data_IF_905337632674
#
_entry.id   IF_905337632674
#
_cell.length_a   1.000
_cell.length_b   1.000
_cell.length_c   1.000
_cell.angle_alpha   90.00
_cell.angle_beta   90.00
_cell.angle_gamma   90.00
#
_symmetry.space_group_name_H-M   'P 1'
#
loop_
_entity.id
_entity.type
_entity.pdbx_description
1 polymer ?
#
# COMPACT_ATOMS: atom_id res chain seq x y z
N UNK A 1 2.01 25.97 19.67
CA UNK A 1 1.73 25.38 20.99
C UNK A 1 0.73 24.07 19.66
N UNK A 2 1.36 22.86 20.25
CA UNK A 2 2.73 22.04 21.29
C UNK A 2 2.18 20.72 21.58
N UNK A 3 2.18 20.17 20.90
CA UNK A 3 1.60 18.46 21.11
C UNK A 3 2.20 17.58 20.07
N UNK A 4 2.36 18.02 18.70
CA UNK A 4 2.49 17.02 17.93
C UNK A 4 4.05 15.92 18.51
N UNK A 5 4.76 16.78 19.87
CA UNK A 5 6.19 16.26 19.51
C UNK A 5 6.22 15.50 20.86
N UNK A 6 5.36 15.39 21.85
CA UNK A 6 5.81 14.50 22.96
C UNK A 6 5.52 13.01 22.61
N UNK A 7 4.69 12.35 22.21
CA UNK A 7 3.75 11.11 21.90
C UNK A 7 5.30 10.55 20.61
N UNK A 8 5.48 11.19 19.39
CA UNK A 8 6.68 11.11 18.27
C UNK A 8 7.69 10.56 19.21
N UNK A 9 8.03 11.70 19.98
CA UNK A 9 9.80 11.49 20.82
C UNK A 9 9.44 10.52 21.90
N UNK A 10 8.67 9.78 22.13
CA UNK A 10 8.51 8.81 23.69
C UNK A 10 8.80 7.84 22.86
N UNK A 11 8.19 7.32 21.26
CA UNK A 11 8.65 5.70 21.02
C UNK A 11 9.97 6.10 19.98
N UNK A 12 10.31 7.14 19.65
CA UNK A 12 11.58 7.42 19.09
C UNK A 12 12.97 7.25 20.11
N UNK A 13 12.23 7.93 21.59
CA UNK A 13 13.20 7.88 22.31
C UNK A 13 13.56 5.85 23.27
N UNK A 14 12.26 5.70 22.91
CA UNK A 14 12.36 4.18 23.46
C UNK A 14 12.97 3.18 22.78
N UNK A 15 13.12 3.43 21.61
CA UNK A 15 13.99 2.58 20.55
C UNK A 15 15.52 3.40 20.31
N UNK A 16 15.79 4.59 20.97
CA UNK A 16 16.93 4.57 21.25
C UNK A 16 17.81 4.76 21.98
N UNK A 17 17.03 4.16 23.22
CA UNK A 17 17.71 3.97 24.87
C UNK A 17 18.11 2.61 24.74
N UNK A 18 17.49 1.93 23.54
CA UNK A 18 18.06 0.67 23.29
C UNK A 18 19.41 0.27 22.93
N UNK A 19 19.64 1.22 22.03
CA UNK A 19 21.07 1.14 21.52
C UNK A 19 22.11 0.77 21.91
N UNK A 20 22.04 0.16 22.92
CA UNK A 20 23.37 -0.91 23.53
C UNK A 20 23.81 -2.49 23.39
N UNK A 21 23.79 -2.65 22.04
CA UNK A 21 24.33 -3.87 21.92
C UNK A 21 23.11 -4.54 21.25
N UNK A 22 23.89 -4.70 19.78
CA UNK A 22 23.13 -6.03 18.85
C UNK A 22 21.95 -5.56 17.84
N UNK A 23 22.28 -6.44 16.71
CA UNK A 23 21.78 -6.43 15.24
C UNK A 23 20.23 -6.53 15.33
N UNK A 24 19.32 -5.99 15.69
CA UNK A 24 18.08 -6.71 16.41
C UNK A 24 16.51 -5.73 16.02
N UNK A 25 17.42 -4.03 15.22
CA UNK A 25 16.32 -3.29 15.41
C UNK A 25 15.41 -3.32 14.34
N UNK A 26 15.51 -4.14 13.32
CA UNK A 26 14.24 -4.24 12.42
C UNK A 26 13.26 -5.29 13.23
N UNK A 27 13.45 -5.95 13.91
CA UNK A 27 12.90 -7.27 14.80
C UNK A 27 11.55 -6.34 15.51
N UNK A 28 12.48 -5.25 16.41
CA UNK A 28 11.94 -4.61 17.51
C UNK A 28 10.48 -3.37 16.70
N UNK A 29 10.89 -3.04 15.74
CA UNK A 29 10.26 -2.41 14.98
C UNK A 29 9.12 -2.71 14.30
N UNK A 30 8.92 -3.75 13.68
CA UNK A 30 8.23 -4.92 13.62
C UNK A 30 6.79 -5.47 14.49
N UNK A 31 7.99 -5.73 15.15
CA UNK A 31 6.71 -6.28 16.76
C UNK A 31 5.73 -5.03 17.09
N UNK A 32 6.31 -3.79 17.07
CA UNK A 32 5.60 -2.86 17.39
C UNK A 32 4.75 -2.38 16.75
N UNK A 33 4.85 -2.47 15.18
CA UNK A 33 3.86 -2.09 14.10
C UNK A 33 2.83 -3.44 14.35
N UNK A 34 2.99 -4.39 14.69
CA UNK A 34 2.07 -5.60 14.68
C UNK A 34 1.02 -5.36 15.87
N UNK A 35 1.69 -4.99 16.88
CA UNK A 35 1.15 -4.41 18.25
C UNK A 35 0.28 -3.30 18.32
N UNK A 36 0.34 -2.07 17.45
CA UNK A 36 -0.31 -1.41 16.95
C UNK A 36 -1.05 -2.03 15.65
N UNK A 37 -1.49 -3.16 15.35
CA UNK A 37 -2.40 -3.32 14.28
C UNK A 37 -3.41 -4.36 15.21
N UNK A 38 -2.75 -4.98 16.08
CA UNK A 38 -3.61 -5.87 17.27
C UNK A 38 -4.39 -4.95 17.72
N UNK A 39 -4.23 -3.62 18.31
CA UNK A 39 -4.76 -2.55 19.43
C UNK A 39 -5.83 -2.06 18.14
N UNK A 40 -5.74 -1.76 17.14
CA UNK A 40 -6.56 -1.03 16.26
C UNK A 40 -7.74 -1.94 16.12
N UNK A 41 -7.19 -3.37 15.91
CA UNK A 41 -8.53 -4.81 15.69
C UNK A 41 -9.53 -4.40 16.73
N UNK A 42 -8.65 -4.17 18.18
CA UNK A 42 -9.79 -4.64 19.53
C UNK A 42 -10.59 -3.66 19.38
N UNK A 43 -9.94 -1.90 19.11
CA UNK A 43 -11.18 -0.85 18.68
C UNK A 43 -11.90 -0.87 17.93
N UNK A 44 -12.09 -1.30 17.20
CA UNK A 44 -12.73 -2.16 15.70
C UNK A 44 -12.07 -0.55 14.79
N UNK A 45 -11.24 0.18 14.90
CA UNK A 45 -10.59 0.98 13.83
C UNK A 45 -10.36 0.16 12.73
N UNK A 46 -10.38 -0.56 12.88
CA UNK A 46 -10.09 -1.98 11.24
C UNK A 46 -10.69 -2.72 10.56
N UNK A 47 -11.31 -2.22 9.53
CA UNK A 47 -12.66 -2.71 8.56
C UNK A 47 -11.75 -3.35 7.02
N UNK A 48 -11.93 -4.83 7.11
CA UNK A 48 -12.16 -5.88 6.20
C UNK A 48 -12.77 -6.59 5.20
N UNK A 49 -13.93 -6.00 5.58
CA UNK A 49 -15.33 -6.76 5.06
C UNK A 49 -15.99 -5.13 4.03
N UNK A 50 -17.07 -5.55 3.44
CA UNK A 50 -18.52 -4.53 3.21
C UNK A 50 -18.61 -3.98 4.65
N UNK A 51 -18.90 -2.48 4.83
CA UNK A 51 -18.94 -1.47 5.99
C UNK A 51 -18.57 -0.16 6.15
N UNK A 52 -18.59 0.75 7.18
CA UNK A 52 -18.29 1.86 7.66
C UNK A 52 -17.05 2.09 8.44
N UNK A 53 -16.28 2.83 7.92
CA UNK A 53 -15.64 3.34 9.55
C UNK A 53 -15.79 4.94 9.62
N UNK A 54 -16.11 5.15 10.89
CA UNK A 54 -16.41 6.32 11.11
C UNK A 54 -16.30 6.94 12.65
N UNK A 55 -15.31 7.11 13.02
CA UNK A 55 -15.06 6.96 14.33
C UNK A 55 -15.48 8.44 15.53
N UNK A 56 -16.14 8.39 16.26
CA UNK A 56 -16.36 9.32 17.06
C UNK A 56 -15.96 10.36 17.58
N UNK A 57 -15.54 12.07 16.86
CA UNK A 57 -14.77 12.99 17.15
C UNK A 57 -13.77 12.88 15.65
N UNK A 58 -13.11 11.90 14.82
CA UNK A 58 -13.20 12.19 14.02
C UNK A 58 -13.53 12.34 12.79
N UNK A 59 -12.83 13.30 11.81
CA UNK A 59 -13.09 14.14 10.85
C UNK A 59 -13.11 12.95 9.33
N UNK A 60 -12.98 11.60 9.79
CA UNK A 60 -12.85 10.95 8.41
C UNK A 60 -13.86 9.95 8.49
N UNK A 61 -14.29 9.89 7.17
CA UNK A 61 -15.80 8.83 7.01
C UNK A 61 -14.64 7.98 5.60
N UNK A 62 -14.85 6.43 5.85
CA UNK A 62 -14.67 5.82 4.98
C UNK A 62 -15.72 4.84 4.70
N UNK A 63 -16.31 4.32 3.75
CA UNK A 63 -16.96 3.26 3.28
C UNK A 63 -16.12 2.08 2.20
N UNK A 64 -16.69 0.88 2.46
CA UNK A 64 -15.82 -0.39 1.72
C UNK A 64 -17.17 -0.86 1.56
N UNK A 65 -16.93 -1.42 0.06
CA UNK A 65 -18.08 -2.62 -0.05
C UNK A 65 -17.60 -3.20 -1.22
N UNK A 66 -17.39 -4.80 -0.89
CA UNK A 66 -17.04 -5.92 -2.30
C UNK A 66 -18.46 -6.72 -2.17
N UNK A 67 -18.42 -7.30 -3.55
CA UNK A 67 -19.44 -8.13 -3.89
C UNK A 67 -18.93 -9.34 -5.30
N UNK A 68 -18.96 -10.23 -4.83
CA UNK A 68 -18.65 -11.41 -5.59
C UNK A 68 -19.24 -11.36 -6.67
N UNK A 69 -18.68 -11.57 -7.91
CA UNK A 69 -18.89 -11.67 -9.04
C UNK A 69 -19.25 -12.86 -9.48
N UNK A 70 -19.37 -13.36 -10.74
CA UNK A 70 -20.00 -14.67 -11.47
C UNK A 70 -18.47 -15.62 -11.15
N UNK A 71 -17.35 -15.52 -11.04
CA UNK A 71 -16.08 -15.96 -11.50
C UNK A 71 -15.85 -16.69 -9.91
N UNK A 72 -16.24 -17.67 -9.60
CA UNK A 72 -15.32 -18.42 -8.43
C UNK A 72 -15.17 -17.92 -7.29
N UNK A 73 -14.18 -18.39 -6.39
CA UNK A 73 -14.23 -17.64 -5.19
C UNK A 73 -13.77 -16.15 -5.57
N UNK A 74 -14.64 -15.13 -4.80
CA UNK A 74 -14.13 -14.18 -4.53
C UNK A 74 -12.68 -13.94 -4.47
N UNK A 75 -11.67 -13.28 -5.19
CA UNK A 75 -10.44 -12.57 -5.47
C UNK A 75 -9.83 -11.45 -4.24
N UNK A 76 -10.84 -10.86 -4.71
CA UNK A 76 -11.04 -9.17 -4.07
C UNK A 76 -11.10 -9.26 -2.68
N UNK A 77 -10.16 -8.48 -1.54
CA UNK A 77 -10.14 -7.90 -0.30
C UNK A 77 -9.67 -6.79 -0.24
N UNK A 78 -10.07 -5.47 0.66
CA UNK A 78 -9.77 -4.81 1.35
C UNK A 78 -9.75 -3.96 2.60
N UNK A 79 -9.02 -2.87 3.01
CA UNK A 79 -8.26 -2.75 4.37
C UNK A 79 -8.79 -1.22 4.23
N UNK A 80 -9.43 -1.21 5.74
CA UNK A 80 -9.43 0.75 6.23
C UNK A 80 -8.84 0.28 7.43
N UNK A 81 -8.10 1.03 7.80
CA UNK A 81 -6.98 1.28 8.93
C UNK A 81 -7.00 2.99 9.55
N UNK A 82 -8.49 3.34 10.38
CA UNK A 82 -8.25 4.12 10.70
C UNK A 82 -7.27 4.78 12.07
N UNK A 83 -6.73 5.87 12.22
CA UNK A 83 -5.98 6.10 12.71
C UNK A 83 -4.62 5.63 13.25
N UNK A 84 -4.36 5.51 11.77
CA UNK A 84 -3.33 4.82 11.30
C UNK A 84 -1.47 4.52 12.12
N UNK A 85 -1.02 3.54 12.62
CA UNK A 85 -0.29 3.99 13.27
C UNK A 85 -0.16 4.33 14.86
N UNK A 86 -1.51 4.52 15.42
CA UNK A 86 -1.58 5.03 16.41
C UNK A 86 -1.61 6.41 16.22
N UNK A 87 -2.17 7.22 15.20
CA UNK A 87 -1.57 8.84 14.74
C UNK A 87 -3.01 9.23 14.29
N UNK A 88 -3.56 9.71 15.16
CA UNK A 88 -4.95 10.29 14.74
C UNK A 88 -5.11 10.90 13.53
N UNK A 89 -4.32 11.79 13.67
CA UNK A 89 -4.67 12.44 11.52
C UNK A 89 -4.44 11.36 10.80
N UNK A 90 -4.24 10.41 11.01
CA UNK A 90 -4.00 9.56 9.65
C UNK A 90 -4.87 8.15 9.38
N UNK A 91 -5.30 7.94 7.99
CA UNK A 91 -6.11 6.96 7.98
C UNK A 91 -4.90 6.19 6.68
N UNK A 92 -5.19 4.68 6.78
CA UNK A 92 -4.76 3.39 5.60
C UNK A 92 -5.70 3.21 5.00
N UNK A 93 -6.01 3.21 3.47
CA UNK A 93 -7.23 2.64 2.44
C UNK A 93 -6.28 1.47 1.99
N UNK A 94 -6.85 0.12 1.63
CA UNK A 94 -6.02 -0.61 0.52
C UNK A 94 -7.33 -1.45 -0.31
N UNK A 95 -6.52 -1.35 -1.51
CA UNK A 95 -7.27 -2.17 -2.27
C UNK A 95 -6.62 -3.36 -3.32
N UNK A 96 -6.87 -4.55 -3.17
CA UNK A 96 -6.26 -5.83 -3.70
C UNK A 96 -7.24 -6.64 -4.40
N UNK A 97 -6.81 -6.42 -6.07
CA UNK A 97 -7.58 -7.48 -7.06
C UNK A 97 -6.75 -8.71 -7.02
N UNK A 98 -7.11 -9.74 -6.56
CA UNK A 98 -5.91 -11.05 -6.10
C UNK A 98 -6.20 -11.87 -8.18
N UNK A 99 -5.58 -12.35 -8.42
CA UNK A 99 -5.86 -13.11 -9.69
C UNK A 99 -5.18 -14.59 -9.47
N UNK A 100 -5.38 -15.45 -10.16
CA UNK A 100 -4.68 -16.81 -10.58
C UNK A 100 -5.25 -18.01 -9.31
N UNK A 101 -4.71 -19.23 -9.35
CA UNK A 101 -5.15 -20.02 -8.43
C UNK A 101 -5.52 -19.66 -6.99
N UNK A 102 -4.23 -18.99 -6.56
CA UNK A 102 -3.98 -18.31 -5.14
C UNK A 102 -4.29 -17.22 -4.69
N UNK A 103 -4.67 -16.09 -5.94
CA UNK A 103 -5.30 -15.01 -5.67
C UNK A 103 -5.43 -14.48 -4.59
N UNK A 104 -6.59 -14.99 -4.23
CA UNK A 104 -7.63 -14.88 -3.07
C UNK A 104 -6.42 -15.05 -1.84
N UNK A 105 -5.92 -16.00 -1.60
CA UNK A 105 -4.32 -16.11 -0.74
C UNK A 105 -3.64 -14.81 -0.73
N UNK A 106 -3.58 -14.45 -1.88
CA UNK A 106 -1.91 -13.60 -1.95
C UNK A 106 -2.60 -12.37 -2.00
N UNK A 107 -3.63 -11.67 -2.22
CA UNK A 107 -4.48 -10.81 -1.62
C UNK A 107 -5.14 -10.54 -0.37
N UNK A 108 -5.41 -11.40 0.47
CA UNK A 108 -5.66 -11.66 2.00
C UNK A 108 -4.30 -11.55 2.94
N UNK A 109 -3.24 -11.90 1.97
CA UNK A 109 -2.28 -11.80 2.67
C UNK A 109 -1.09 -10.29 2.78
N UNK A 110 -1.48 -9.85 2.02
CA UNK A 110 -0.98 -8.10 1.31
C UNK A 110 -1.82 -7.82 2.27
N UNK A 111 -2.87 -7.98 2.19
CA UNK A 111 -3.83 -6.86 3.01
C UNK A 111 -3.68 -7.16 4.56
N UNK A 112 -2.88 -8.51 5.14
CA UNK A 112 -2.69 -8.08 6.29
C UNK A 112 -1.18 -8.28 6.90
N UNK A 113 -0.09 -7.95 6.03
CA UNK A 113 1.09 -7.79 6.02
C UNK A 113 1.52 -6.18 5.77
N UNK A 114 1.15 -5.77 4.83
CA UNK A 114 1.46 -4.36 4.20
C UNK A 114 0.96 -2.92 4.70
N UNK A 115 0.22 -2.90 5.21
CA UNK A 115 -0.04 -2.09 6.47
C UNK A 115 1.00 -1.88 7.81
N UNK A 116 1.29 -3.02 8.37
CA UNK A 116 2.28 -3.20 9.29
C UNK A 116 3.59 -3.35 8.85
N UNK A 117 3.97 -3.41 7.78
CA UNK A 117 5.20 -3.50 6.96
C UNK A 117 5.31 -1.78 6.74
N UNK A 118 4.80 -1.38 5.78
CA UNK A 118 4.30 0.01 5.48
C UNK A 118 4.84 0.72 6.86
N UNK A 119 3.90 0.65 8.21
CA UNK A 119 4.52 1.89 8.95
C UNK A 119 5.88 1.46 9.76
N UNK A 120 6.18 -0.28 9.62
CA UNK A 120 7.93 -0.07 10.47
C UNK A 120 8.34 0.91 8.98
N UNK A 121 8.49 0.53 7.63
CA UNK A 121 9.22 0.53 7.02
C UNK A 121 9.60 2.80 7.01
N UNK A 122 7.96 3.39 7.32
CA UNK A 122 7.83 4.35 7.50
C UNK A 122 8.51 4.87 8.57
N UNK A 123 8.23 4.63 9.82
CA UNK A 123 9.38 4.45 11.21
C UNK A 123 10.63 4.72 11.26
N UNK A 124 11.02 3.66 10.51
CA UNK A 124 12.53 3.68 9.82
C UNK A 124 13.01 4.44 8.84
N UNK A 125 12.39 5.03 8.15
CA UNK A 125 12.92 6.20 7.18
C UNK A 125 12.38 7.43 7.79
N UNK A 126 11.71 7.65 8.69
CA UNK A 126 11.38 9.32 9.22
C UNK A 126 12.83 9.16 10.25
N UNK A 127 13.50 8.20 10.70
CA UNK A 127 14.10 8.20 11.78
C UNK A 127 15.70 8.16 11.01
N UNK A 128 16.00 7.48 10.00
CA UNK A 128 17.60 7.99 9.21
C UNK A 128 16.53 9.53 8.77
N UNK A 129 16.17 9.88 8.40
CA UNK A 129 16.12 11.31 7.86
C UNK A 129 16.01 12.23 8.87
N UNK A 130 15.90 12.91 10.05
CA UNK A 130 15.89 12.88 11.61
C UNK A 130 16.99 13.40 11.77
N UNK A 131 18.29 12.59 11.15
CA UNK A 131 19.26 13.02 11.55
C UNK A 131 20.09 14.09 10.76
N UNK A 132 19.18 14.41 9.53
CA UNK A 132 20.02 15.78 8.68
C UNK A 132 18.96 17.03 9.16
N UNK A 133 20.11 17.59 10.04
CA UNK A 133 19.26 19.02 10.52
C UNK A 133 19.18 20.30 9.72
N UNK A 134 19.14 20.52 8.39
CA UNK A 134 19.32 21.81 7.24
C UNK A 134 18.10 21.71 6.40
N UNK A 135 17.12 21.46 6.74
CA UNK A 135 15.85 21.47 5.83
C UNK A 135 14.51 22.33 6.27
N UNK A 136 14.50 24.08 6.34
CA UNK A 136 13.77 25.03 7.14
C UNK A 136 13.36 25.71 5.80
N UNK A 137 12.31 25.12 5.08
CA UNK A 137 11.40 25.64 3.97
C UNK A 137 10.23 24.84 3.79
N UNK A 138 9.21 25.91 4.10
CA UNK A 138 7.66 24.60 4.06
C UNK A 138 7.36 23.97 2.68
N UNK A 139 7.99 24.44 1.72
CA UNK A 139 7.78 23.47 0.46
C UNK A 139 8.28 22.18 0.38
N UNK A 140 9.59 22.76 1.17
CA UNK A 140 11.10 21.12 1.35
C UNK A 140 9.74 20.21 2.24
N UNK A 141 9.07 20.92 3.52
CA UNK A 141 8.34 19.64 4.39
C UNK A 141 7.35 18.95 3.53
N UNK A 142 6.59 19.20 2.58
CA UNK A 142 5.41 18.53 1.60
C UNK A 142 6.64 17.79 0.81
N UNK A 143 7.74 18.10 0.25
CA UNK A 143 8.50 17.66 -0.99
C UNK A 143 9.47 16.12 0.07
N UNK A 144 9.93 16.57 1.33
CA UNK A 144 10.41 15.38 2.28
C UNK A 144 9.47 14.43 2.95
N UNK A 145 8.10 15.04 3.01
CA UNK A 145 7.10 13.69 3.61
C UNK A 145 7.06 13.09 2.65
N UNK A 146 6.31 13.20 0.98
CA UNK A 146 6.63 12.84 0.24
C UNK A 146 7.72 11.55 -0.14
N UNK A 147 8.81 12.00 -0.37
CA UNK A 147 10.27 11.45 -0.20
C UNK A 147 10.05 10.07 0.91
N UNK A 148 9.60 10.56 2.00
CA UNK A 148 9.52 9.18 3.61
C UNK A 148 8.55 8.41 2.79
N UNK A 149 7.31 8.72 2.66
CA UNK A 149 6.44 7.67 1.54
C UNK A 149 6.78 7.09 0.90
N UNK A 150 7.23 7.72 -0.05
CA UNK A 150 7.99 6.92 -1.36
C UNK A 150 8.79 5.72 -1.13
N UNK A 151 9.93 6.21 -0.14
CA UNK A 151 10.75 4.97 0.31
C UNK A 151 10.28 4.32 1.31
N UNK A 152 9.61 4.70 1.71
CA UNK A 152 8.65 3.20 2.83
C UNK A 152 7.41 2.75 1.91
N UNK A 153 7.41 2.88 0.73
CA UNK A 153 6.59 2.06 -0.28
C UNK A 153 7.38 1.32 -0.69
N UNK A 154 8.10 1.59 -1.09
CA UNK A 154 9.28 0.87 -2.13
C UNK A 154 9.45 -0.18 -1.74
N UNK A 155 10.14 0.25 -0.25
CA UNK A 155 11.11 -0.74 0.80
C UNK A 155 9.55 -1.58 1.25
N UNK A 156 8.66 -1.52 1.74
CA UNK A 156 7.34 -2.46 1.75
C UNK A 156 7.15 -3.13 0.55
N UNK A 157 6.78 -2.75 -0.30
CA UNK A 157 5.76 -3.59 -1.96
C UNK A 157 7.88 -4.59 -1.72
N UNK A 158 8.58 -4.17 -1.90
CA UNK A 158 10.32 -5.20 -2.11
C UNK A 158 10.02 -6.54 -1.21
N UNK A 159 9.76 -5.99 -0.19
CA UNK A 159 10.23 -6.97 1.36
C UNK A 159 8.90 -7.84 0.95
N UNK A 160 7.55 -7.31 0.80
CA UNK A 160 6.54 -8.27 0.78
C UNK A 160 6.84 -9.05 -0.28
N UNK A 161 6.81 -8.80 -1.55
CA UNK A 161 7.01 -9.34 -2.88
C UNK A 161 8.03 -10.79 -2.63
N UNK A 162 9.31 -10.85 -2.00
CA UNK A 162 10.20 -11.21 -1.12
C UNK A 162 10.01 -12.25 -0.56
N UNK A 163 8.53 -11.99 0.49
CA UNK A 163 7.98 -12.81 1.25
C UNK A 163 7.48 -13.86 0.61
N UNK A 164 6.34 -13.19 -0.18
CA UNK A 164 5.91 -14.26 -0.99
C UNK A 164 6.47 -15.04 -1.90
N UNK A 165 7.60 -14.80 -2.42
CA UNK A 165 8.33 -15.49 -3.50
C UNK A 165 8.99 -16.92 -2.17
N UNK A 166 9.15 -16.54 -0.96
CA UNK A 166 9.91 -18.02 0.01
C UNK A 166 8.86 -18.44 0.46
N UNK A 167 7.39 -18.36 0.36
CA UNK A 167 6.32 -18.70 0.85
C UNK A 167 5.99 -20.02 0.54
N UNK A 168 6.09 -20.85 1.57
CA UNK A 168 6.02 -22.52 1.12
C UNK A 168 4.64 -23.14 1.09
N UNK A 169 3.90 -22.18 1.31
CA UNK A 169 2.42 -22.84 0.69
C UNK A 169 1.41 -22.19 -0.28
N UNK A 170 1.84 -20.89 -0.60
CA UNK A 170 1.24 -19.86 -1.80
C UNK A 170 2.24 -19.96 -2.80
N UNK A 171 1.45 -20.54 -3.72
CA UNK A 171 2.22 -20.27 -5.03
C UNK A 171 2.09 -19.03 -5.92
N UNK A 172 3.08 -17.77 -5.22
CA UNK A 172 2.96 -16.81 -5.66
C UNK A 172 3.89 -16.44 -7.40
N UNK A 173 3.87 -17.59 -8.12
CA UNK A 173 4.89 -17.51 -9.39
C UNK A 173 3.65 -17.33 -10.35
N UNK A 174 2.46 -17.84 -10.23
CA UNK A 174 1.22 -17.98 -11.14
C UNK A 174 -0.05 -17.28 -10.59
N UNK A 175 0.33 -16.66 -9.17
CA UNK A 175 -1.05 -15.95 -8.82
C UNK A 175 -0.38 -14.96 -7.90
N UNK A 176 -1.44 -13.94 -8.12
CA UNK A 176 -0.47 -12.51 -7.51
C UNK A 176 -1.73 -11.56 -6.99
N UNK A 177 -1.61 -10.45 -6.58
CA UNK A 177 -2.82 -9.24 -6.82
C UNK A 177 -2.04 -8.20 -6.67
N UNK A 178 -3.11 -7.28 -7.66
CA UNK A 178 -2.95 -5.80 -7.63
C UNK A 178 -2.46 -5.21 -5.67
N UNK A 179 -2.04 -4.24 -5.76
CA UNK A 179 -2.31 -3.39 -4.67
C UNK A 179 -2.22 -2.10 -4.57
N UNK A 180 -3.31 -1.59 -4.60
CA UNK A 180 -3.72 -0.12 -4.97
C UNK A 180 -3.72 0.32 -2.60
N UNK A 181 -3.56 1.67 -2.89
CA UNK A 181 -3.21 2.24 -1.16
C UNK A 181 -2.94 3.60 -1.12
N UNK A 182 -3.74 3.86 0.01
CA UNK A 182 -3.91 5.18 0.33
C UNK A 182 -3.27 5.48 1.78
N UNK A 183 -2.55 6.52 1.83
CA UNK A 183 -2.55 6.80 3.41
C UNK A 183 -2.55 8.49 3.43
N UNK A 184 -4.21 8.76 3.94
CA UNK A 184 -3.82 10.10 3.97
C UNK A 184 -3.14 10.67 5.28
N UNK A 185 -2.88 11.72 5.83
CA UNK A 185 -1.92 11.95 6.54
C UNK A 185 -2.33 13.63 6.76
N UNK A 186 -3.51 14.08 7.96
CA UNK A 186 -4.08 15.35 8.03
C UNK A 186 -4.51 15.53 6.33
N UNK A 187 -4.03 17.07 5.51
CA UNK A 187 -4.61 17.36 4.58
C UNK A 187 -3.95 17.34 3.29
N UNK A 188 -2.67 15.78 3.66
CA UNK A 188 -1.91 15.68 2.30
C UNK A 188 -2.60 13.71 2.09
N UNK A 189 -2.67 13.25 0.78
CA UNK A 189 -2.93 12.45 0.10
C UNK A 189 -1.67 11.59 -0.36
N UNK A 190 -1.05 10.70 0.18
CA UNK A 190 0.02 9.94 -0.44
C UNK A 190 -0.89 8.27 -1.31
N UNK A 191 -0.67 8.31 -2.32
CA UNK A 191 -1.11 7.08 -3.20
C UNK A 191 -0.09 6.31 -3.35
N UNK A 192 0.16 5.46 -3.58
CA UNK A 192 0.74 4.01 -4.15
C UNK A 192 0.14 3.28 -4.79
N UNK A 193 0.22 3.00 -6.57
CA UNK A 193 -0.43 1.39 -7.30
C UNK A 193 0.71 0.89 -7.90
N UNK A 194 0.46 -0.58 -7.38
CA UNK A 194 0.90 -1.81 -8.20
C UNK A 194 0.07 -2.70 -9.00
N UNK A 195 -0.07 -2.50 -10.18
CA UNK A 195 -1.21 -3.36 -10.97
C UNK A 195 -2.55 -2.07 -11.76
N UNK A 196 -3.19 -2.60 -11.96
CA UNK A 196 -4.55 -1.86 -12.40
C UNK A 196 -5.66 -1.30 -12.06
N UNK A 197 -5.50 -1.65 -10.93
CA UNK A 197 -6.59 -0.98 -9.88
C UNK A 197 -6.29 0.61 -9.25
N UNK A 198 -7.43 1.47 -9.69
CA UNK A 198 -7.84 2.74 -10.02
C UNK A 198 -8.35 3.54 -8.96
N UNK A 199 -7.24 4.99 -8.38
CA UNK A 199 -7.81 5.69 -7.83
C UNK A 199 -8.25 6.73 -8.36
N UNK A 200 -9.50 7.29 -8.01
CA UNK A 200 -10.05 8.35 -9.07
C UNK A 200 -11.08 9.01 -7.59
N UNK A 201 -10.54 10.59 -7.64
CA UNK A 201 -10.67 11.85 -7.25
C UNK A 201 -11.81 12.36 -7.33
N UNK A 202 -13.29 12.44 -6.92
CA UNK A 202 -14.33 13.62 -7.28
C UNK A 202 -13.99 14.91 -6.67
N UNK A 203 -13.92 15.68 -7.11
CA UNK A 203 -13.57 16.83 -7.08
C UNK A 203 -14.86 18.21 -8.01
N UNK A 204 -14.77 19.37 -7.53
CA UNK A 204 -15.37 20.29 -8.28
C UNK A 204 -14.24 21.17 -9.66
N UNK A 205 -14.91 21.23 -10.51
CA UNK A 205 -14.31 22.13 -11.79
C UNK A 205 -14.94 23.78 -10.90
N UNK A 206 -14.21 24.76 -11.36
CA UNK A 206 -14.74 26.40 -11.23
C UNK A 206 -15.69 26.64 -11.28
N UNK A 207 -16.71 25.90 -12.27
CA UNK A 207 -18.39 25.99 -12.93
C UNK A 207 -19.11 25.76 -11.15
N UNK A 208 -18.20 24.90 -10.32
CA UNK A 208 -18.95 24.44 -8.92
C UNK A 208 -19.48 22.79 -9.65
N UNK A 209 -19.36 22.30 -11.01
CA UNK A 209 -19.79 21.20 -11.28
C UNK A 209 -18.91 19.75 -10.73
N UNK A 210 -19.31 18.42 -10.24
CA UNK A 210 -18.10 17.54 -9.99
C UNK A 210 -18.03 16.57 -11.34
N UNK A 211 -16.46 16.79 -11.07
CA UNK A 211 -15.72 16.28 -12.31
C UNK A 211 -14.92 14.95 -11.75
N UNK A 212 -14.51 13.78 -12.44
CA UNK A 212 -13.61 13.04 -11.89
C UNK A 212 -12.01 13.38 -12.48
N UNK A 213 -11.16 12.95 -11.66
CA UNK A 213 -9.89 12.46 -11.17
C UNK A 213 -9.27 12.03 -11.47
N UNK A 214 -8.97 10.98 -12.67
CA UNK A 214 -7.72 9.99 -11.73
C UNK A 214 -6.21 10.15 -11.48
N UNK A 215 -6.41 9.54 -10.03
CA UNK A 215 -5.29 9.73 -9.37
C UNK A 215 -3.91 9.02 -9.92
N UNK A 216 -4.06 7.71 -10.28
CA UNK A 216 -3.18 6.60 -11.03
C UNK A 216 -3.09 6.32 -12.16
N UNK A 217 -2.08 5.54 -12.46
CA UNK A 217 -1.99 5.20 -14.21
C UNK A 217 -2.06 3.20 -13.87
N UNK A 218 -2.87 2.73 -14.72
CA UNK A 218 -2.97 1.54 -14.30
C UNK A 218 -1.42 1.05 -15.60
N UNK A 219 -1.12 -0.10 -14.49
CA UNK A 219 -0.30 -0.82 -15.18
C UNK A 219 -0.60 -1.97 -16.39
N UNK A 220 -1.05 -1.17 -17.89
CA UNK A 220 -1.77 -2.15 -18.77
C UNK A 220 -0.14 -2.55 -19.70
N UNK A 221 -0.28 -4.03 -19.68
CA UNK A 221 0.99 -4.29 -20.65
C UNK A 221 0.87 -3.49 -22.45
N UNK A 222 -0.69 -2.82 -22.19
CA UNK A 222 -0.43 -2.09 -23.59
C UNK A 222 0.05 -0.16 -23.53
N UNK A 223 0.51 -0.05 -22.74
CA UNK A 223 1.06 1.42 -22.15
C UNK A 223 2.36 1.00 -22.94
N UNK A 224 2.73 2.37 -23.49
CA UNK A 224 3.88 1.90 -24.27
C UNK A 224 5.09 1.85 -23.04
N UNK A 225 5.40 2.40 -22.22
CA UNK A 225 6.56 2.32 -21.36
C UNK A 225 6.22 0.83 -19.89
N UNK A 226 4.96 -0.07 -20.21
CA UNK A 226 5.61 -0.48 -19.81
C UNK A 226 5.32 -2.04 -20.45
N UNK A 227 5.22 -2.01 -21.66
CA UNK A 227 5.73 -2.82 -22.70
C UNK A 227 6.95 -2.87 -22.96
N UNK A 228 7.85 -1.18 -22.74
CA UNK A 228 9.56 -1.57 -23.16
C UNK A 228 9.41 -1.97 -21.60
N UNK A 229 9.09 -1.95 -20.72
CA UNK A 229 9.87 -2.45 -19.23
C UNK A 229 10.01 -3.96 -19.43
N UNK A 230 8.94 -3.93 -20.07
CA UNK A 230 8.47 -5.90 -20.14
C UNK A 230 9.36 -6.48 -20.95
N UNK A 231 9.65 -5.60 -21.97
CA UNK A 231 10.39 -6.17 -23.23
C UNK A 231 11.90 -6.53 -22.84
N UNK A 232 12.45 -5.01 -22.41
CA UNK A 232 13.86 -5.06 -21.59
C UNK A 232 14.02 -6.04 -20.42
N UNK A 233 13.16 -6.41 -19.87
CA UNK A 233 13.27 -7.42 -18.24
C UNK A 233 13.06 -8.74 -19.46
N UNK A 234 13.24 -8.93 -20.88
CA UNK A 234 12.94 -10.41 -21.37
C UNK A 234 11.68 -11.48 -21.69
N UNK A 235 10.94 -10.12 -20.79
CA UNK A 235 9.28 -10.53 -21.47
C UNK A 235 8.60 -10.59 -22.89
N UNK A 236 7.45 -11.00 -22.70
CA UNK A 236 6.77 -10.68 -23.67
C UNK A 236 5.30 -10.37 -24.05
N UNK A 237 5.01 -9.65 -25.05
CA UNK A 237 3.68 -8.55 -24.78
C UNK A 237 2.78 -9.09 -25.83
N UNK A 238 1.77 -9.46 -25.63
CA UNK A 238 0.77 -10.61 -26.79
C UNK A 238 -0.39 -10.43 -26.39
N UNK A 239 -1.55 -10.37 -27.27
CA UNK A 239 -3.05 -10.67 -27.37
C UNK A 239 -3.13 -12.46 -27.47
N UNK A 240 -3.55 -13.06 -26.92
CA UNK A 240 -4.48 -14.13 -27.40
C UNK A 240 -5.09 -13.57 -28.78
N UNK A 241 -5.42 -14.91 -29.73
CA UNK A 241 -6.19 -14.95 -30.70
C UNK A 241 -7.79 -14.97 -30.69
N UNK A 242 -7.97 -15.54 -29.34
CA UNK A 242 -9.30 -15.33 -29.12
C UNK A 242 -9.66 -13.83 -28.33
N UNK A 243 -8.96 -13.61 -27.45
CA UNK A 243 -9.28 -12.21 -27.05
C UNK A 243 -8.28 -11.02 -27.86
N UNK A 244 -8.82 -10.31 -29.40
CA UNK A 244 -7.80 -9.76 -29.57
C UNK A 244 -8.21 -8.70 -28.83
N UNK A 245 -6.87 -7.78 -28.66
CA UNK A 245 -7.14 -6.66 -28.26
C UNK A 245 -6.72 -6.36 -26.71
N UNK A 246 -6.84 -7.67 -26.01
CA UNK A 246 -6.27 -7.24 -24.23
C UNK A 246 -4.78 -8.38 -24.45
N UNK A 247 -3.93 -7.10 -24.42
CA UNK A 247 -2.33 -7.62 -24.32
C UNK A 247 -2.42 -7.94 -22.59
N UNK A 248 -1.01 -9.22 -22.59
CA UNK A 248 -0.68 -9.98 -21.71
C UNK A 248 1.07 -9.88 -21.11
N UNK A 249 1.18 -10.17 -20.22
CA UNK A 249 2.68 -10.47 -20.01
C UNK A 249 2.99 -11.97 -20.38
N UNK A 250 3.94 -12.17 -21.10
CA UNK A 250 3.82 -13.77 -21.18
C UNK A 250 5.71 -14.14 -20.91
N UNK A 251 6.39 -15.21 -20.27
CA UNK A 251 7.17 -15.52 -20.10
C UNK A 251 8.01 -15.91 -21.46
N UNK A 252 9.02 -15.83 -21.42
CA UNK A 252 10.60 -15.06 -22.30
C UNK A 252 10.55 -16.35 -24.00
N UNK A 253 10.44 -17.97 -23.13
CA UNK A 253 10.49 -19.11 -23.19
C UNK A 253 9.23 -20.20 -23.47
N UNK A 254 7.94 -19.74 -23.06
CA UNK A 254 6.64 -20.28 -22.94
C UNK A 254 6.10 -20.72 -24.26
N UNK A 255 5.85 -22.07 -24.72
CA UNK A 255 5.52 -22.31 -26.00
C UNK A 255 4.02 -22.43 -26.06
N UNK A 256 3.70 -21.73 -27.15
CA UNK A 256 2.34 -21.12 -27.62
C UNK A 256 1.54 -23.21 -26.90
N UNK A 257 0.69 -23.24 -26.28
CA UNK A 257 -0.30 -24.20 -26.55
C UNK A 257 -1.63 -23.21 -26.32
N UNK A 258 -2.09 -23.33 -27.62
CA UNK A 258 -3.81 -23.22 -27.88
C UNK A 258 -4.27 -23.58 -27.31
#
# INVERSE_FOLDING_TARGET
>A
MGHFSSMFSGLVRSLSIKKGKNNHGNSDARDAAEAMAKEAKKNDMILRSSGIVNVDGSNNFASVFSKRGQKGVNQDCCIVWEEFGCQEDMMFCGIFDGHGPWGHFVAKRIRETMPPSLLCSWQETLAQTSLDPDLDLELDKKGHRFNIWKHSYIKTCAAIDQELERHRRIDSFYSGTTALSIVRQGDLIFIANVGDSRAVLATTSEDGSLVPVQLTVDFKPSLPQEADRIIQSNGRVFCLDDEPGVQRVWQPDGKHQD
#
